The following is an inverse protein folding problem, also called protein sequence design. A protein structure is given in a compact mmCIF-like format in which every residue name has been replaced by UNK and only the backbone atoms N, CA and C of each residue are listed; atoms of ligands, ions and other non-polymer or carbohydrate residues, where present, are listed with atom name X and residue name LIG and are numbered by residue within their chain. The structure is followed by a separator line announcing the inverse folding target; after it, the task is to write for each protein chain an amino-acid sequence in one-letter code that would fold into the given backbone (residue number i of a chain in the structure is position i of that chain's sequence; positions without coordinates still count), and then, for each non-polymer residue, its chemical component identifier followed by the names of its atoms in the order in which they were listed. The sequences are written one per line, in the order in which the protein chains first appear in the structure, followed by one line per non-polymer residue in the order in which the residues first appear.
data_IF_831390242399
#
_entry.id   IF_831390242399
#
_cell.length_a   1.000
_cell.length_b   1.000
_cell.length_c   1.000
_cell.angle_alpha   90.00
_cell.angle_beta   90.00
_cell.angle_gamma   90.00
#
_symmetry.space_group_name_H-M   'P 1'
#
loop_
_entity.id
_entity.type
_entity.pdbx_description
1 polymer ?
#
# COMPACT_ATOMS: atom_id res chain seq x y z
N UNK A 1 5.69 -14.50 -4.62
CA UNK A 1 7.02 -13.02 -4.68
C UNK A 1 7.09 -12.93 -2.82
N UNK A 2 8.56 -13.25 -2.47
CA UNK A 2 8.52 -13.48 -0.47
C UNK A 2 8.92 -11.86 -0.58
N UNK A 3 8.80 -11.43 0.89
CA UNK A 3 9.13 -10.37 1.64
C UNK A 3 10.51 -9.73 1.53
N UNK A 4 11.32 -10.81 1.56
CA UNK A 4 12.86 -10.24 1.03
C UNK A 4 13.12 -9.60 -0.29
N UNK A 5 12.36 -10.62 -1.13
CA UNK A 5 12.65 -10.22 -2.82
C UNK A 5 11.64 -8.79 -2.87
N UNK A 6 10.52 -8.64 -1.79
CA UNK A 6 10.31 -7.17 -2.04
C UNK A 6 11.26 -6.22 -1.46
N UNK A 7 11.76 -6.29 -1.00
CA UNK A 7 12.92 -5.33 0.20
C UNK A 7 14.25 -5.60 -0.31
N UNK A 8 14.41 -6.43 -1.21
CA UNK A 8 15.51 -5.84 -2.52
C UNK A 8 15.22 -5.52 -3.32
N UNK A 9 14.37 -5.57 -3.83
CA UNK A 9 13.68 -4.76 -4.53
C UNK A 9 13.48 -3.28 -4.88
N UNK A 10 12.81 -2.84 -3.22
CA UNK A 10 13.21 -1.45 -2.60
C UNK A 10 14.28 -0.81 -2.61
N UNK A 11 15.38 -2.02 -2.08
CA UNK A 11 16.65 -1.08 -1.79
C UNK A 11 17.24 -1.09 -3.41
N UNK A 12 16.91 -1.71 -4.67
CA UNK A 12 17.49 -1.70 -5.54
C UNK A 12 17.31 -0.42 -6.46
N UNK A 13 15.24 0.24 -6.01
CA UNK A 13 15.09 0.74 -6.20
C UNK A 13 15.66 2.40 -5.71
N UNK A 14 16.00 2.27 -4.52
CA UNK A 14 16.74 3.94 -3.57
C UNK A 14 18.01 3.72 -4.28
N UNK A 15 18.52 3.00 -5.03
CA UNK A 15 19.83 2.90 -5.40
C UNK A 15 19.88 3.53 -6.84
N UNK A 16 19.11 2.96 -8.12
CA UNK A 16 18.61 3.53 -9.12
C UNK A 16 18.43 5.16 -8.89
N UNK A 17 17.29 5.58 -7.53
CA UNK A 17 16.98 7.01 -7.49
C UNK A 17 17.91 7.74 -7.21
N UNK A 18 19.00 7.30 -6.61
CA UNK A 18 20.21 7.88 -6.23
C UNK A 18 21.23 8.32 -7.22
N UNK A 19 21.70 7.05 -8.18
CA UNK A 19 22.18 7.09 -9.35
C UNK A 19 22.15 8.51 -9.78
N UNK A 20 20.16 8.13 -10.05
CA UNK A 20 19.75 9.09 -11.35
C UNK A 20 20.30 10.85 -10.76
N UNK A 21 20.04 11.14 -9.69
CA UNK A 21 20.15 12.24 -8.89
C UNK A 21 21.33 13.31 -8.93
N UNK A 22 22.73 12.35 -9.09
CA UNK A 22 24.29 13.33 -9.37
C UNK A 22 24.14 14.63 -10.71
N UNK A 23 23.79 15.89 -10.78
CA UNK A 23 24.08 16.29 -11.57
C UNK A 23 25.41 16.47 -12.45
N UNK A 24 25.40 16.10 -13.74
CA UNK A 24 26.50 16.18 -14.83
C UNK A 24 26.45 17.58 -15.72
N UNK A 25 27.87 17.66 -15.47
CA UNK A 25 28.07 19.04 -16.16
C UNK A 25 28.80 20.07 -15.25
N UNK A 26 29.37 21.04 -15.33
CA UNK A 26 30.01 21.96 -15.12
C UNK A 26 28.96 22.61 -14.11
N UNK A 27 29.56 23.21 -13.21
CA UNK A 27 28.55 23.77 -11.93
C UNK A 27 27.41 24.69 -12.43
N UNK A 28 26.03 24.57 -12.78
CA UNK A 28 25.03 25.37 -12.92
C UNK A 28 25.21 26.58 -12.97
N UNK A 29 25.41 27.70 -13.72
CA UNK A 29 25.41 29.10 -13.28
C UNK A 29 24.28 29.43 -12.57
N UNK A 30 24.54 30.13 -11.40
CA UNK A 30 23.15 30.48 -9.86
C UNK A 30 22.44 31.73 -11.49
N UNK A 31 22.31 31.81 -12.43
CA UNK A 31 22.20 32.97 -13.42
C UNK A 31 21.31 32.23 -13.96
N UNK A 32 20.98 30.84 -14.40
CA UNK A 32 19.88 30.53 -15.02
C UNK A 32 18.80 29.72 -14.28
N UNK A 33 17.49 29.97 -15.03
CA UNK A 33 16.69 29.49 -14.06
C UNK A 33 15.97 28.02 -14.67
N UNK A 34 16.91 27.70 -15.70
CA UNK A 34 16.36 26.02 -16.20
C UNK A 34 17.64 25.88 -16.32
N UNK A 35 17.39 24.54 -16.32
CA UNK A 35 18.79 23.20 -16.51
C UNK A 35 19.06 23.62 -17.47
N UNK A 36 20.84 23.55 -18.21
CA UNK A 36 21.04 23.63 -19.43
C UNK A 36 21.69 22.27 -19.77
N UNK A 37 20.65 21.79 -20.40
CA UNK A 37 21.12 20.33 -20.84
C UNK A 37 22.11 20.75 -22.19
N UNK A 38 23.26 19.72 -21.75
CA UNK A 38 24.06 19.89 -22.80
C UNK A 38 24.10 18.91 -24.34
N UNK A 39 24.06 19.32 -25.40
CA UNK A 39 23.88 18.99 -26.67
C UNK A 39 24.75 17.91 -26.77
N UNK A 40 24.89 16.66 -27.42
CA UNK A 40 26.10 15.60 -28.09
C UNK A 40 27.18 16.53 -28.81
N UNK A 41 26.37 17.90 -29.73
CA UNK A 41 28.10 18.74 -30.31
C UNK A 41 28.48 19.63 -29.03
N UNK A 42 27.84 19.94 -28.04
CA UNK A 42 28.30 20.53 -27.06
C UNK A 42 29.18 20.07 -26.44
N UNK A 43 28.72 18.99 -26.03
CA UNK A 43 29.83 17.82 -25.37
C UNK A 43 31.19 17.04 -26.16
N UNK A 44 30.95 17.33 -27.33
CA UNK A 44 32.10 16.78 -28.35
C UNK A 44 32.90 18.03 -28.34
N UNK A 45 32.50 19.32 -28.09
CA UNK A 45 33.62 20.46 -28.08
C UNK A 45 34.25 20.78 -26.71
N UNK A 46 34.12 19.78 -25.63
CA UNK A 46 35.00 19.69 -24.53
C UNK A 46 36.18 19.17 -24.30
N UNK A 47 36.83 19.73 -25.91
CA UNK A 47 38.41 19.24 -25.36
C UNK A 47 39.27 20.06 -26.08
N UNK A 48 40.43 20.02 -26.52
CA UNK A 48 41.60 20.88 -27.33
C UNK A 48 40.60 20.94 -28.71
N UNK A 49 40.29 22.79 -28.86
CA UNK A 49 39.70 22.60 -30.67
C UNK A 49 41.16 23.28 -31.94
N UNK A 50 41.57 22.75 -32.45
CA UNK A 50 42.70 23.33 -33.58
C UNK A 50 42.99 24.97 -33.44
N UNK A 51 43.43 25.54 -32.45
CA UNK A 51 43.17 27.08 -32.18
C UNK A 51 43.63 27.32 -30.71
N UNK A 52 43.65 26.84 -29.73
CA UNK A 52 43.40 26.89 -28.18
C UNK A 52 45.29 27.29 -28.63
N UNK A 53 45.90 28.17 -27.12
CA UNK A 53 46.26 28.68 -26.61
C UNK A 53 47.34 27.14 -25.42
N UNK A 54 46.62 26.37 -25.72
CA UNK A 54 46.70 25.31 -23.85
C UNK A 54 48.15 24.65 -24.48
N UNK A 55 48.75 24.37 -23.99
CA UNK A 55 50.08 23.30 -23.98
C UNK A 55 49.75 22.14 -24.19
N UNK A 56 50.56 21.55 -25.53
CA UNK A 56 49.96 19.74 -25.71
C UNK A 56 50.30 19.16 -24.59
N UNK A 57 48.65 18.33 -24.19
CA UNK A 57 48.47 17.52 -23.12
C UNK A 57 47.43 18.21 -21.58
N UNK A 58 47.78 19.36 -21.76
CA UNK A 58 46.59 20.11 -20.44
C UNK A 58 45.29 20.40 -21.07
N UNK A 59 44.77 19.70 -21.11
CA UNK A 59 43.11 19.79 -21.15
C UNK A 59 42.05 19.64 -19.58
N UNK A 60 41.94 20.77 -19.57
CA UNK A 60 41.72 21.06 -17.75
C UNK A 60 40.20 20.41 -17.85
N UNK A 61 39.62 20.34 -18.67
CA UNK A 61 38.50 19.63 -19.11
C UNK A 61 38.26 17.82 -19.26
N UNK A 62 39.46 17.38 -19.05
CA UNK A 62 39.83 16.05 -19.37
C UNK A 62 39.47 15.08 -17.83
N UNK A 63 39.75 15.28 -16.88
CA UNK A 63 38.76 14.50 -15.85
C UNK A 63 37.25 15.23 -15.63
N UNK A 64 36.50 15.92 -16.00
CA UNK A 64 35.19 16.46 -16.35
C UNK A 64 34.52 15.30 -17.15
N UNK A 65 35.24 15.14 -18.75
CA UNK A 65 34.86 14.25 -19.70
C UNK A 65 34.60 12.73 -19.26
N UNK A 66 36.02 12.24 -18.39
CA UNK A 66 36.35 11.26 -17.77
C UNK A 66 35.06 11.11 -17.09
N UNK A 67 34.92 11.40 -15.65
CA UNK A 67 33.87 11.78 -14.92
C UNK A 67 32.40 11.67 -15.66
N UNK A 68 32.05 12.08 -16.86
CA UNK A 68 30.78 12.16 -17.89
C UNK A 68 30.67 11.18 -18.25
N UNK A 69 31.85 10.24 -18.67
CA UNK A 69 31.90 9.05 -19.40
C UNK A 69 31.60 7.76 -18.37
N UNK A 70 32.14 7.67 -17.48
CA UNK A 70 32.15 6.81 -16.20
C UNK A 70 30.98 6.88 -15.84
N UNK A 71 30.28 8.56 -15.41
CA UNK A 71 28.83 8.26 -14.80
C UNK A 71 27.57 7.59 -15.94
N UNK A 72 28.04 8.09 -17.45
CA UNK A 72 26.79 7.35 -18.87
C UNK A 72 26.87 5.91 -18.62
N UNK A 73 28.17 5.07 -17.74
CA UNK A 73 27.81 3.86 -17.77
C UNK A 73 26.89 3.28 -16.44
N UNK A 74 26.86 4.31 -15.12
CA UNK A 74 26.20 4.56 -14.26
C UNK A 74 24.72 4.42 -14.19
N UNK A 75 24.35 5.51 -15.50
CA UNK A 75 22.86 5.68 -15.46
C UNK A 75 22.30 4.52 -15.59
N UNK A 76 20.85 4.76 -14.61
CA UNK A 76 20.43 3.60 -15.33
C UNK A 76 19.70 3.16 -16.35
N UNK A 77 19.95 1.88 -16.47
CA UNK A 77 19.06 1.33 -17.85
C UNK A 77 17.53 1.29 -17.88
N UNK A 78 16.83 1.62 -19.10
CA UNK A 78 15.52 2.00 -19.68
C UNK A 78 14.82 0.64 -18.44
N UNK A 79 15.01 -0.08 -18.78
CA UNK A 79 14.91 -1.59 -18.38
C UNK A 79 14.82 -1.24 -16.29
N UNK A 80 15.41 -0.81 -15.80
CA UNK A 80 15.48 -0.58 -14.41
C UNK A 80 14.52 0.87 -14.54
N UNK A 81 14.50 1.70 -15.14
CA UNK A 81 13.44 2.73 -14.97
C UNK A 81 11.45 2.04 -14.96
N UNK A 82 11.44 1.28 -15.89
CA UNK A 82 10.22 0.27 -15.86
C UNK A 82 10.11 -0.30 -14.75
N UNK A 83 11.04 -0.86 -14.12
CA UNK A 83 10.90 -1.99 -13.01
C UNK A 83 10.43 -0.92 -11.96
N UNK A 84 11.55 0.16 -11.99
CA UNK A 84 10.79 1.37 -10.60
C UNK A 84 9.30 1.90 -10.55
N UNK A 85 8.62 2.30 -12.22
CA UNK A 85 7.45 2.79 -12.22
C UNK A 85 6.71 1.43 -11.67
N UNK A 86 6.69 0.29 -11.93
CA UNK A 86 6.34 -0.34 -11.39
C UNK A 86 6.20 -1.00 -9.78
N UNK A 87 7.38 -0.74 -8.76
CA UNK A 87 7.24 -0.75 -7.78
C UNK A 87 7.04 0.52 -6.82
N UNK A 88 7.05 1.62 -7.62
CA UNK A 88 6.13 2.72 -7.63
C UNK A 88 4.49 2.47 -7.31
N UNK A 89 4.21 1.81 -8.09
CA UNK A 89 2.65 1.23 -8.03
C UNK A 89 2.00 0.74 -7.52
N UNK A 90 3.09 -0.23 -6.68
CA UNK A 90 3.30 -1.33 -5.26
C UNK A 90 2.95 -0.13 -3.97
N UNK A 91 3.60 0.70 -4.30
CA UNK A 91 4.18 1.87 -2.96
C UNK A 91 2.62 2.44 -2.59
N UNK A 92 1.87 3.21 -4.18
CA UNK A 92 0.59 3.99 -4.14
C UNK A 92 -0.44 3.08 -3.40
N UNK A 93 0.11 1.38 -3.97
CA UNK A 93 -1.30 0.61 -3.26
C UNK A 93 -1.40 0.45 -1.79
N UNK A 94 -0.29 0.94 -0.83
CA UNK A 94 -0.42 1.45 0.48
C UNK A 94 -0.99 2.50 1.16
N UNK A 95 -2.30 2.24 1.45
CA UNK A 95 -3.27 3.39 1.36
C UNK A 95 -2.74 4.19 2.84
N UNK A 96 -1.64 3.78 3.99
CA UNK A 96 -0.97 4.18 5.07
C UNK A 96 -0.03 5.33 4.23
N UNK A 97 0.27 6.95 4.28
CA UNK A 97 1.26 7.50 3.75
C UNK A 97 2.51 7.15 5.02
N UNK A 98 2.07 7.10 6.32
CA UNK A 98 3.16 7.35 7.04
C UNK A 98 3.73 5.56 6.95
N UNK A 99 3.16 4.48 6.84
CA UNK A 99 3.91 3.05 6.14
C UNK A 99 4.97 3.02 5.00
N UNK A 100 4.13 3.91 3.86
CA UNK A 100 4.97 4.53 3.02
C UNK A 100 6.14 5.21 2.93
N UNK A 101 6.22 5.64 3.60
CA UNK A 101 7.13 6.95 3.91
C UNK A 101 8.64 6.40 4.88
N UNK A 102 8.05 5.13 5.80
CA UNK A 102 8.65 4.89 6.88
C UNK A 102 9.80 3.72 5.75
N UNK A 103 8.97 2.98 4.68
CA UNK A 103 9.55 1.97 3.61
C UNK A 103 10.53 2.79 3.29
N UNK A 104 10.20 4.02 2.58
CA UNK A 104 11.31 4.62 1.23
C UNK A 104 12.47 5.37 2.17
N UNK A 105 12.19 5.66 3.45
CA UNK A 105 13.24 6.25 4.19
C UNK A 105 14.08 4.84 4.80
N UNK A 106 13.59 3.56 5.06
CA UNK A 106 14.17 2.37 5.15
C UNK A 106 15.22 2.18 4.18
N UNK A 107 14.65 1.62 2.85
CA UNK A 107 15.54 1.66 1.60
C UNK A 107 16.52 2.09 1.41
N UNK A 108 15.77 3.89 1.33
CA UNK A 108 17.29 4.66 1.50
C UNK A 108 18.56 4.71 2.55
N UNK A 109 18.24 4.59 3.35
CA UNK A 109 19.29 4.08 4.89
C UNK A 109 19.62 2.98 4.33
N UNK A 110 19.36 1.96 3.61
CA UNK A 110 20.48 0.73 3.37
C UNK A 110 21.62 1.09 2.12
N UNK A 111 20.98 2.04 1.52
CA UNK A 111 21.84 2.76 0.24
C UNK A 111 23.09 3.54 0.56
N UNK A 112 23.54 3.80 2.21
CA UNK A 112 24.28 4.72 2.54
C UNK A 112 23.15 6.35 2.48
N UNK A 113 22.32 6.49 2.79
CA UNK A 113 21.66 7.44 3.17
C UNK A 113 21.91 7.90 4.43
N UNK A 114 20.73 8.87 4.98
CA UNK A 114 20.40 9.27 6.32
C UNK A 114 20.22 7.76 7.01
N UNK A 115 20.38 7.07 8.25
CA UNK A 115 20.63 6.17 9.27
C UNK A 115 19.00 6.56 9.24
N UNK A 116 17.95 5.15 9.31
CA UNK A 116 17.19 5.20 9.67
C UNK A 116 16.56 6.27 10.66
N UNK A 117 17.26 5.20 11.74
CA UNK A 117 17.04 5.70 13.43
C UNK A 117 17.02 7.46 13.51
N UNK A 118 18.02 8.08 12.58
CA UNK A 118 17.66 9.53 12.50
C UNK A 118 17.20 10.09 12.02
N UNK A 119 16.16 9.29 10.62
CA UNK A 119 15.14 9.40 9.84
C UNK A 119 13.93 9.72 11.22
N UNK A 120 13.82 9.06 12.10
CA UNK A 120 13.04 8.32 12.52
C UNK A 120 12.48 9.52 13.65
N UNK A 121 13.91 9.54 14.24
CA UNK A 121 13.90 10.63 15.27
C UNK A 121 13.69 12.20 14.92
N UNK A 122 14.35 12.38 13.54
CA UNK A 122 14.94 14.16 13.38
C UNK A 122 13.51 14.44 12.43
N UNK A 123 13.07 13.26 11.06
CA UNK A 123 12.21 13.72 10.31
C UNK A 123 10.46 13.83 10.28
N UNK A 124 10.42 12.34 11.32
CA UNK A 124 8.94 11.53 11.48
C UNK A 124 9.14 12.29 12.92
N UNK A 125 9.56 12.30 14.02
CA UNK A 125 9.46 12.45 15.16
C UNK A 125 8.83 11.24 16.44
N UNK A 126 9.64 9.95 15.69
CA UNK A 126 8.89 8.77 16.03
C UNK A 126 10.18 7.57 16.58
N UNK A 127 9.52 6.70 17.33
CA UNK A 127 10.80 5.83 18.15
C UNK A 127 11.08 4.95 16.66
N UNK A 128 12.16 4.14 16.91
CA UNK A 128 12.70 3.66 15.59
C UNK A 128 12.02 2.54 15.35
N UNK A 129 11.30 1.32 16.93
CA UNK A 129 10.90 0.24 16.50
C UNK A 129 9.89 0.68 16.19
N UNK A 130 8.89 1.50 16.27
CA UNK A 130 7.64 2.17 15.54
C UNK A 130 8.04 2.38 13.67
N UNK A 131 9.00 2.86 13.98
CA UNK A 131 9.54 2.85 12.63
C UNK A 131 9.87 1.37 11.56
N UNK A 132 10.29 0.54 12.50
CA UNK A 132 10.56 -0.81 12.27
C UNK A 132 8.77 -1.53 11.66
N UNK A 133 8.45 -1.42 12.61
CA UNK A 133 6.84 -2.06 12.32
C UNK A 133 5.90 -1.40 11.29
N UNK A 134 6.10 0.02 10.76
CA UNK A 134 5.40 0.40 9.87
C UNK A 134 6.15 0.31 8.92
N UNK A 135 7.29 -0.04 8.61
CA UNK A 135 8.04 -0.72 7.43
C UNK A 135 7.60 -2.26 7.14
N UNK A 136 7.49 -3.11 8.31
CA UNK A 136 7.46 -4.57 7.96
C UNK A 136 5.76 -4.61 7.59
N UNK A 137 4.83 -3.74 8.20
CA UNK A 137 3.36 -3.53 7.32
C UNK A 137 3.34 -3.56 6.48
N UNK A 138 4.11 -2.22 5.65
CA UNK A 138 4.13 -1.78 4.47
C UNK A 138 4.20 -2.93 3.60
N UNK A 139 5.41 -3.81 3.77
CA UNK A 139 6.27 -5.01 2.99
C UNK A 139 4.57 -6.17 3.70
N UNK A 140 4.48 -6.37 4.52
CA UNK A 140 3.36 -7.49 4.53
C UNK A 140 1.77 -6.97 3.68
N UNK A 141 1.57 -5.73 3.25
CA UNK A 141 0.60 -5.26 2.39
C UNK A 141 0.49 -5.45 1.00
N UNK A 142 1.94 -4.92 0.67
CA UNK A 142 2.27 -5.26 -0.75
C UNK A 142 2.28 -6.35 -1.06
N UNK A 143 2.90 -7.67 -0.17
CA UNK A 143 3.04 -8.75 -0.28
C UNK A 143 1.38 -9.29 -0.56
N UNK A 144 0.67 -9.11 0.69
CA UNK A 144 -0.87 -9.40 0.70
C UNK A 144 -2.03 -9.10 -1.12
N UNK A 145 -1.32 -7.74 -1.42
CA UNK A 145 -1.91 -6.86 -2.90
C UNK A 145 -1.55 -7.94 -3.91
N UNK A 146 0.23 -8.44 -3.86
CA UNK A 146 0.63 -9.01 -4.65
C UNK A 146 -0.13 -10.91 -5.19
N UNK A 147 -0.57 -11.17 -3.29
CA UNK A 147 -1.01 -12.31 -3.54
C UNK A 147 -2.52 -12.26 -3.73
N UNK A 148 -2.86 -11.09 -3.64
CA UNK A 148 -4.88 -11.37 -2.93
C UNK A 148 -5.51 -11.30 -4.48
N UNK A 149 -4.21 -10.79 -6.05
CA UNK A 149 -5.35 -10.10 -7.32
C UNK A 149 -5.52 -12.10 -7.77
N UNK A 150 -6.81 -12.25 -8.37
CA UNK A 150 -8.30 -11.23 -8.55
C UNK A 150 -9.40 -11.98 -7.72
N UNK A 151 -9.52 -12.77 -6.82
CA UNK A 151 -10.34 -12.97 -6.57
C UNK A 151 -11.09 -13.02 -5.21
N UNK A 152 -10.68 -12.48 -3.95
CA UNK A 152 -11.05 -12.96 -2.84
C UNK A 152 -11.21 -11.12 -2.14
N UNK A 153 -11.86 -10.26 -1.66
CA UNK A 153 -12.01 -9.27 -1.42
C UNK A 153 -12.47 -9.33 0.30
N UNK A 154 -11.59 -10.01 0.77
CA UNK A 154 -11.82 -10.06 1.73
C UNK A 154 -11.32 -9.15 3.11
N UNK A 155 -12.15 -8.13 3.63
CA UNK A 155 -11.80 -7.21 4.22
C UNK A 155 -11.48 -7.48 5.69
N UNK A 156 -11.01 -8.05 5.55
CA UNK A 156 -10.58 -9.13 7.32
C UNK A 156 -8.82 -8.64 7.28
N UNK A 157 -8.39 -8.03 7.68
CA UNK A 157 -6.88 -7.66 8.17
C UNK A 157 -6.76 -8.43 9.17
N UNK A 158 -6.20 -9.83 9.59
CA UNK A 158 -6.14 -10.53 10.34
C UNK A 158 -5.19 -9.49 11.43
N UNK A 159 -5.90 -9.14 12.43
CA UNK A 159 -5.24 -8.75 13.83
C UNK A 159 -4.47 -9.64 14.34
N UNK A 160 -3.24 -9.86 14.32
CA UNK A 160 -2.59 -10.83 15.26
C UNK A 160 -2.38 -10.36 16.66
N UNK A 161 -3.51 -10.07 17.01
CA UNK A 161 -4.12 -10.00 18.45
C UNK A 161 -5.39 -10.26 18.68
N UNK A 162 -5.63 -11.16 19.16
CA UNK A 162 -7.07 -12.11 19.56
C UNK A 162 -7.23 -10.20 20.09
N UNK A 163 -8.84 -10.24 19.56
CA UNK A 163 -9.54 -9.11 20.41
C UNK A 163 -9.56 -9.77 21.70
N UNK A 164 -9.37 -8.82 22.89
CA UNK A 164 -9.39 -9.15 24.46
C UNK A 164 -10.48 -9.06 24.48
N UNK A 165 -11.90 -10.66 24.60
CA UNK A 165 -12.63 -10.74 25.18
C UNK A 165 -12.91 -9.74 25.91
N UNK A 166 -14.24 -8.71 25.84
CA UNK A 166 -14.51 -8.09 26.80
C UNK A 166 -14.28 -8.61 28.53
N UNK A 167 -13.58 -7.81 29.40
CA UNK A 167 -13.21 -8.18 29.83
C UNK A 167 -14.45 -8.25 30.61
N UNK A 168 -14.91 -8.79 31.58
CA UNK A 168 -16.00 -9.24 32.64
C UNK A 168 -15.72 -9.05 33.98
N UNK A 169 -15.59 -7.97 33.84
CA UNK A 169 -14.97 -7.01 35.35
C UNK A 169 -16.12 -7.89 36.63
N UNK A 170 -15.48 -8.10 37.57
CA UNK A 170 -16.34 -8.53 38.46
C UNK A 170 -17.60 -7.80 39.19
N UNK A 171 -18.61 -8.89 38.82
CA UNK A 171 -20.07 -8.40 40.06
C UNK A 171 -19.69 -10.18 40.87
N UNK A 172 -18.87 -10.09 41.98
CA UNK A 172 -18.82 -10.55 42.67
C UNK A 172 -19.62 -9.81 43.72
N UNK A 173 -21.00 -10.16 44.04
CA UNK A 173 -21.69 -9.42 45.07
C UNK A 173 -22.83 -9.91 44.99
N UNK A 174 -23.87 -10.69 44.50
CA UNK A 174 -24.66 -10.93 45.46
C UNK A 174 -24.96 -13.00 44.64
N UNK A 175 -24.49 -13.28 46.01
CA UNK A 175 -25.07 -14.75 45.93
C UNK A 175 -25.54 -15.00 47.33
N UNK A 176 -26.70 -14.12 47.11
CA UNK A 176 -28.06 -15.00 48.03
C UNK A 176 -29.62 -14.62 46.93
N UNK A 177 -29.85 -15.81 47.40
CA UNK A 177 -31.20 -16.24 46.57
C UNK A 177 -32.18 -15.18 45.55
N UNK A 178 -32.84 -16.25 44.38
CA UNK A 178 -33.77 -15.36 44.08
C UNK A 178 -33.02 -15.10 42.42
N UNK A 179 -31.91 -15.67 41.75
CA UNK A 179 -32.32 -15.91 40.54
C UNK A 179 -33.08 -16.10 39.66
N UNK A 180 -34.35 -15.59 39.44
CA UNK A 180 -35.55 -15.52 38.64
C UNK A 180 -34.89 -15.44 37.40
N UNK A 181 -35.55 -16.90 36.90
CA UNK A 181 -35.68 -17.84 35.28
C UNK A 181 -35.69 -16.00 34.74
N UNK A 182 -34.44 -15.57 33.89
CA UNK A 182 -34.61 -14.91 32.99
C UNK A 182 -35.39 -15.18 31.61
N UNK A 183 -36.08 -14.43 31.49
CA UNK A 183 -37.45 -14.74 30.49
C UNK A 183 -36.49 -13.45 28.94
N UNK A 184 -35.90 -14.41 28.52
CA UNK A 184 -35.92 -13.81 27.14
C UNK A 184 -34.38 -12.70 26.73
N UNK A 185 -33.36 -13.77 26.74
CA UNK A 185 -32.27 -12.86 25.66
C UNK A 185 -30.98 -13.69 25.30
N UNK A 186 -31.41 -15.14 25.57
CA UNK A 186 -30.41 -15.72 25.30
C UNK A 186 -29.97 -16.00 23.91
N UNK A 187 -31.13 -15.97 23.19
CA UNK A 187 -30.89 -16.58 21.69
C UNK A 187 -32.26 -15.72 20.64
N UNK A 188 -31.56 -14.89 19.19
CA UNK A 188 -32.00 -14.37 18.58
C UNK A 188 -33.56 -15.05 17.90
N UNK A 189 -33.35 -16.55 18.00
CA UNK A 189 -34.79 -17.19 17.30
C UNK A 189 -35.48 -17.45 18.45
N UNK A 190 -36.88 -17.35 18.17
CA UNK A 190 -38.02 -17.49 18.97
C UNK A 190 -37.69 -18.77 19.32
N UNK A 191 -38.43 -18.96 20.83
CA UNK A 191 -38.64 -20.50 21.57
C UNK A 191 -39.74 -21.00 20.76
N UNK A 192 -39.45 -22.12 19.73
CA UNK A 192 -39.78 -22.58 18.89
C UNK A 192 -40.10 -22.84 17.47
N UNK A 193 -38.39 -21.83 16.76
CA UNK A 193 -38.06 -21.98 15.47
C UNK A 193 -37.25 -22.95 15.41
N UNK A 194 -37.35 -24.26 16.20
CA UNK A 194 -36.28 -25.20 15.79
C UNK A 194 -37.39 -26.38 15.75
N UNK A 195 -38.70 -26.02 16.49
CA UNK A 195 -39.31 -27.44 16.78
C UNK A 195 -40.23 -28.14 15.37
N UNK A 196 -40.25 -27.13 14.41
CA UNK A 196 -40.83 -27.25 12.82
C UNK A 196 -40.18 -28.65 12.23
N UNK A 197 -38.22 -28.71 12.90
CA UNK A 197 -37.81 -29.83 12.06
C UNK A 197 -38.19 -31.15 12.73
N UNK A 198 -39.10 -31.82 13.92
CA UNK A 198 -39.26 -32.36 14.53
C UNK A 198 -40.44 -33.29 14.68
N UNK A 199 -41.88 -32.74 14.63
CA UNK A 199 -42.79 -32.34 14.83
C UNK A 199 -43.66 -32.51 13.59
N UNK A 200 -44.82 -33.32 13.19
CA UNK A 200 -45.40 -33.87 11.94
C UNK A 200 -46.85 -32.85 12.08
N UNK A 201 -46.42 -31.59 12.47
CA UNK A 201 -47.32 -31.05 12.28
C UNK A 201 -47.52 -29.54 11.32
N UNK A 202 -48.85 -29.80 10.44
CA UNK A 202 -48.93 -29.27 9.92
C UNK A 202 -49.08 -27.74 9.56
N UNK A 203 -47.96 -27.18 8.89
CA UNK A 203 -48.07 -26.18 8.67
C UNK A 203 -49.63 -25.11 8.07
N UNK A 204 -49.59 -24.13 8.77
CA UNK A 204 -51.15 -23.38 8.55
C UNK A 204 -50.53 -22.79 7.41
N UNK A 205 -50.89 -23.12 6.18
CA UNK A 205 -50.75 -22.22 4.94
C UNK A 205 -51.80 -21.09 4.72
N UNK A 206 -52.76 -21.00 5.53
CA UNK A 206 -54.09 -20.36 5.33
C UNK A 206 -53.42 -18.80 5.09
N UNK A 207 -52.36 -18.32 5.43
CA UNK A 207 -52.04 -16.84 4.66
C UNK A 207 -51.55 -16.65 3.53
N UNK A 208 -51.34 -17.87 2.69
CA UNK A 208 -50.74 -18.00 1.11
C UNK A 208 -51.92 -18.19 0.35
N UNK A 209 -53.51 -18.79 0.72
CA UNK A 209 -54.48 -18.92 0.13
C UNK A 209 -55.27 -17.36 0.10
N UNK A 210 -55.05 -17.15 1.56
CA UNK A 210 -55.48 -15.75 1.19
C UNK A 210 -55.25 -14.43 -0.04
N UNK A 211 -53.96 -14.76 0.06
CA UNK A 211 -52.81 -13.85 -1.01
C UNK A 211 -53.06 -14.11 -2.45
N UNK A 212 -53.32 -15.53 -2.62
CA UNK A 212 -53.59 -15.39 -3.81
C UNK A 212 -55.13 -15.48 -4.55
N UNK A 213 -55.83 -15.61 -3.24
CA UNK A 213 -57.22 -15.09 -3.70
C UNK A 213 -57.29 -13.60 -3.77
N UNK A 214 -56.75 -12.59 -3.18
CA UNK A 214 -56.29 -10.89 -3.72
C UNK A 214 -55.77 -10.40 -4.48
N UNK A 215 -55.15 -11.77 -5.42
CA UNK A 215 -54.44 -11.90 -6.40
C UNK A 215 -55.08 -12.43 -7.51
N UNK A 216 -56.08 -13.05 -7.90
CA UNK A 216 -57.39 -13.60 -8.62
C UNK A 216 -57.77 -12.04 -8.40
N UNK A 217 -58.75 -11.05 -7.37
CA UNK A 217 -59.33 -10.21 -7.54
C UNK A 217 -58.94 -9.31 -8.34
N UNK A 218 -57.43 -9.18 -8.10
CA UNK A 218 -56.96 -7.76 -8.50
C UNK A 218 -56.42 -7.95 -10.32
N UNK A 219 -56.46 -9.20 -10.72
CA UNK A 219 -56.36 -9.22 -11.98
C UNK A 219 -57.54 -9.45 -12.72
N UNK A 220 -58.84 -10.23 -11.92
CA UNK A 220 -60.52 -9.93 -12.77
C UNK A 220 -60.65 -8.37 -12.44
N UNK A 221 -59.76 -7.65 -11.87
CA UNK A 221 -60.66 -5.99 -11.48
C UNK A 221 -59.55 -5.47 -13.03
N UNK A 222 -58.23 -5.60 -13.63
CA UNK A 222 -57.54 -5.07 -14.35
C UNK A 222 -58.09 -5.95 -15.86
N UNK A 223 -58.71 -6.85 -15.84
CA UNK A 223 -59.45 -7.56 -17.37
C UNK A 223 -60.96 -6.83 -17.42
N UNK A 224 -61.75 -6.90 -16.05
CA UNK A 224 -62.36 -5.98 -16.57
C UNK A 224 -62.50 -4.06 -16.81
N UNK A 225 -61.46 -3.70 -17.00
CA UNK A 225 -60.77 -2.58 -17.03
C UNK A 225 -60.27 -2.21 -18.41
N UNK A 226 -59.72 -3.34 -18.62
CA UNK A 226 -59.22 -3.02 -20.42
C UNK A 226 -60.19 -3.88 -21.51
N UNK A 227 -61.52 -4.48 -20.94
CA UNK A 227 -62.57 -4.86 -21.79
C UNK A 227 -63.31 -3.17 -21.70
#
# INVERSE_FOLDING_TARGET
MNIGEIAELFIRMAEVDRASHEHVGPSQPRSLALPYVHSQTDKNGWGKAPGDFLAVGEDPLADERRAFWERLGALPTAQELSALEEIFDWLKAVENEKERRALLAWSRSKVGGKSFRRWCFKVEGIHPETGRRRKDRALERIRAKLVRSPSEESENPVSGVLRSGDEKGHFSGTIEEDGGEREGLDYWAADGALSSFLTDGKDDFSWATKRNERRRQREAKRKRKAA
#
